data_IF_521503407834
#
_entry.id   IF_521503407834
#
_cell.length_a   1.000
_cell.length_b   1.000
_cell.length_c   1.000
_cell.angle_alpha   90.00
_cell.angle_beta   90.00
_cell.angle_gamma   90.00
#
_symmetry.space_group_name_H-M   'P 1'
#
loop_
_entity.id
_entity.type
_entity.pdbx_description
1 polymer ?
#
# COMPACT_ATOMS: atom_id res chain seq x y z
N UNK A 1 -16.83 -13.14 -3.22
CA UNK A 1 -17.56 -11.69 -2.53
C UNK A 1 -17.51 -11.57 -1.04
N UNK A 2 -17.12 -11.00 -0.44
CA UNK A 2 -17.31 -10.93 0.80
C UNK A 2 -18.41 -10.19 0.91
N UNK A 3 -19.59 -10.46 1.82
CA UNK A 3 -20.85 -9.66 1.47
C UNK A 3 -20.65 -8.37 1.35
N UNK A 4 -21.52 -7.63 0.96
CA UNK A 4 -21.39 -6.08 1.10
C UNK A 4 -21.12 -5.17 2.87
N UNK A 5 -21.78 -6.01 3.78
CA UNK A 5 -21.69 -6.13 4.89
C UNK A 5 -20.36 -5.85 5.47
N UNK A 6 -19.24 -6.78 5.14
CA UNK A 6 -17.97 -6.80 5.61
C UNK A 6 -17.02 -5.84 4.76
N UNK A 7 -17.53 -5.82 3.40
CA UNK A 7 -16.64 -4.59 3.07
C UNK A 7 -16.93 -3.20 3.76
N UNK A 8 -18.29 -2.99 3.76
CA UNK A 8 -18.63 -2.09 4.74
C UNK A 8 -18.23 -1.83 6.21
N UNK A 9 -18.01 -2.78 6.61
CA UNK A 9 -17.23 -3.05 7.77
C UNK A 9 -15.95 -2.81 7.81
N UNK A 10 -15.36 -3.54 7.09
CA UNK A 10 -13.81 -3.20 6.46
C UNK A 10 -13.34 -1.58 6.57
N UNK A 11 -14.20 -0.60 5.83
CA UNK A 11 -14.27 0.56 5.75
C UNK A 11 -14.52 1.35 6.54
N UNK A 12 -15.30 0.87 7.72
CA UNK A 12 -15.68 1.36 9.01
C UNK A 12 -14.60 1.27 9.46
N UNK A 13 -13.79 -0.45 9.79
CA UNK A 13 -12.90 -0.17 10.86
C UNK A 13 -11.69 0.79 10.22
N UNK A 14 -11.39 0.59 8.87
CA UNK A 14 -10.31 1.59 8.56
C UNK A 14 -10.52 3.22 8.52
N UNK A 15 -12.04 3.55 8.36
CA UNK A 15 -11.85 4.99 9.40
C UNK A 15 -11.70 5.67 10.45
N UNK A 16 -12.69 4.51 10.98
CA UNK A 16 -12.12 4.75 12.58
C UNK A 16 -11.01 4.71 13.11
N UNK A 17 -9.84 3.89 12.46
CA UNK A 17 -8.52 4.27 13.21
C UNK A 17 -7.92 4.89 12.71
N UNK A 18 -8.50 5.66 11.16
CA UNK A 18 -7.47 6.69 10.53
C UNK A 18 -7.99 8.15 11.76
N UNK A 19 -9.47 7.96 12.13
CA UNK A 19 -9.95 9.31 12.76
C UNK A 19 -8.98 8.94 14.26
N UNK A 20 -8.88 8.23 14.73
CA UNK A 20 -8.61 7.84 16.19
C UNK A 20 -6.80 8.87 16.35
N UNK A 21 -6.17 7.88 15.19
CA UNK A 21 -4.56 8.22 14.38
C UNK A 21 -4.43 9.28 14.40
N UNK A 22 -5.41 10.47 13.62
CA UNK A 22 -5.63 11.64 13.27
C UNK A 22 -5.62 12.56 15.13
N UNK A 23 -6.80 11.90 15.70
CA UNK A 23 -6.60 12.35 17.33
C UNK A 23 -5.10 12.51 18.42
N UNK A 24 -4.69 11.10 17.79
CA UNK A 24 -3.43 11.27 18.67
C UNK A 24 -2.07 12.10 18.11
N UNK A 25 -1.99 11.85 16.84
CA UNK A 25 -1.61 13.11 16.23
C UNK A 25 -1.23 14.25 16.60
N UNK A 26 -2.50 15.01 16.75
CA UNK A 26 -2.80 16.26 17.62
C UNK A 26 -1.91 16.24 18.86
N UNK A 27 -2.44 15.17 19.52
CA UNK A 27 -1.69 15.01 20.67
C UNK A 27 0.12 15.08 21.20
N UNK A 28 0.35 14.23 20.02
CA UNK A 28 2.21 13.79 20.03
C UNK A 28 2.60 15.11 18.94
N UNK A 29 2.02 15.64 18.23
CA UNK A 29 3.01 16.41 17.14
C UNK A 29 3.42 17.74 18.24
N UNK A 30 3.07 18.58 19.02
CA UNK A 30 3.89 19.01 19.92
C UNK A 30 4.53 18.57 21.30
N UNK A 31 4.45 17.07 21.35
CA UNK A 31 5.53 16.81 22.46
C UNK A 31 6.87 16.08 21.81
N UNK A 32 6.45 15.24 20.45
CA UNK A 32 7.67 14.51 20.35
C UNK A 32 8.75 15.47 18.82
N UNK A 33 8.08 16.33 18.39
CA UNK A 33 8.63 17.31 17.02
C UNK A 33 8.57 16.48 15.87
N UNK A 34 8.01 17.29 15.09
CA UNK A 34 7.50 17.27 13.69
C UNK A 34 8.59 15.59 12.88
N UNK A 35 9.73 16.52 12.90
CA UNK A 35 10.86 15.21 12.16
C UNK A 35 10.90 14.02 12.90
N UNK A 36 10.45 13.80 14.23
CA UNK A 36 10.51 12.62 14.82
C UNK A 36 9.51 11.63 14.79
N UNK A 37 8.08 12.59 14.63
CA UNK A 37 6.57 12.08 14.07
C UNK A 37 6.86 11.43 13.27
N UNK A 38 7.27 12.13 11.69
CA UNK A 38 7.29 11.78 10.39
C UNK A 38 8.14 10.70 10.43
N UNK A 39 9.34 10.75 10.53
CA UNK A 39 10.83 9.17 10.96
C UNK A 39 9.94 8.01 11.88
N UNK A 40 9.43 8.55 12.87
CA UNK A 40 8.50 7.32 13.27
C UNK A 40 7.39 6.84 12.59
N UNK A 41 6.54 7.86 11.99
CA UNK A 41 5.68 6.76 11.06
C UNK A 41 5.84 6.31 9.88
N UNK A 42 7.25 6.84 9.05
CA UNK A 42 7.74 6.25 7.90
C UNK A 42 8.11 4.73 8.27
N UNK A 43 9.11 4.64 9.31
CA UNK A 43 9.75 3.28 9.73
C UNK A 43 8.34 2.01 10.23
N UNK A 44 7.16 3.00 10.99
CA UNK A 44 6.52 1.93 11.57
C UNK A 44 5.65 1.40 9.95
N UNK A 45 5.32 2.62 8.64
CA UNK A 45 4.78 1.85 7.64
C UNK A 45 5.47 0.95 6.92
N UNK A 46 7.29 1.58 6.45
CA UNK A 46 8.17 0.31 5.95
C UNK A 46 8.22 -0.97 6.64
N UNK A 47 8.04 -0.72 8.14
CA UNK A 47 7.70 -2.53 8.70
C UNK A 47 6.42 -3.08 8.51
N UNK A 48 5.46 -2.16 8.39
CA UNK A 48 4.09 -2.65 7.99
C UNK A 48 4.00 -3.09 6.41
N UNK A 49 4.69 -2.51 5.62
CA UNK A 49 4.44 -2.97 3.82
C UNK A 49 5.61 -4.14 4.21
N UNK A 50 6.69 -4.26 4.93
CA UNK A 50 7.39 -5.19 4.79
C UNK A 50 6.62 -6.65 5.42
N UNK A 51 5.71 -6.35 6.44
CA UNK A 51 4.92 -7.19 7.06
C UNK A 51 3.97 -7.62 5.81
N UNK A 52 3.30 -7.15 5.37
CA UNK A 52 2.50 -7.24 4.14
C UNK A 52 3.36 -8.02 3.17
N UNK A 53 4.19 -7.80 2.30
CA UNK A 53 4.92 -8.03 1.70
C UNK A 53 5.21 -9.82 1.95
N UNK A 54 5.42 -10.04 3.38
CA UNK A 54 5.88 -11.03 4.08
C UNK A 54 4.13 -12.15 3.39
N UNK A 55 3.39 -11.50 4.04
CA UNK A 55 1.70 -12.63 4.23
C UNK A 55 1.50 -12.49 2.87
N UNK A 56 2.02 -11.65 1.50
CA UNK A 56 1.14 -12.09 0.50
C UNK A 56 2.04 -13.35 -0.25
N UNK A 57 3.80 -13.06 0.35
CA UNK A 57 4.29 -13.80 -0.43
C UNK A 57 3.91 -15.39 0.10
N UNK A 58 3.95 -15.73 1.35
CA UNK A 58 3.53 -16.54 1.76
C UNK A 58 2.24 -17.34 1.84
N UNK A 59 0.91 -16.46 0.87
CA UNK A 59 -0.30 -16.58 0.32
C UNK A 59 0.17 -17.25 -0.94
N UNK A 60 1.05 -16.36 -1.45
CA UNK A 60 1.37 -17.27 -3.28
C UNK A 60 1.79 -18.47 -3.16
N UNK A 61 2.81 -18.58 -1.84
CA UNK A 61 3.40 -20.07 -2.09
C UNK A 61 2.26 -20.99 -1.50
N UNK A 62 1.62 -20.68 -0.95
CA UNK A 62 0.23 -21.82 0.31
C UNK A 62 -0.64 -21.41 -0.56
N UNK A 63 -0.76 -21.07 -1.70
CA UNK A 63 -2.07 -21.10 -2.44
C UNK A 63 -2.93 -22.88 -2.64
N UNK A 64 -4.45 -22.73 -2.45
CA UNK A 64 -4.97 -24.46 -2.42
C UNK A 64 -4.55 -24.37 -3.74
N UNK A 65 -4.56 -26.08 -4.00
CA UNK A 65 -4.08 -26.65 -5.53
C UNK A 65 -5.78 -26.67 -6.37
N UNK A 66 -5.56 -26.68 -7.43
CA UNK A 66 -6.51 -26.82 -8.61
C UNK A 66 -7.13 -28.46 -8.94
N UNK A 67 -8.10 -28.80 -8.40
CA UNK A 67 -8.80 -30.38 -8.59
C UNK A 67 -9.14 -30.22 -9.94
N UNK A 68 -8.42 -31.32 -10.94
CA UNK A 68 -9.06 -31.51 -12.44
C UNK A 68 -10.68 -31.99 -12.74
N UNK A 69 -10.56 -32.57 -11.54
CA UNK A 69 -11.91 -33.77 -11.40
C UNK A 69 -13.45 -32.35 -11.14
N UNK A 70 -13.04 -31.74 -9.95
CA UNK A 70 -14.00 -30.68 -9.77
C UNK A 70 -13.86 -29.29 -11.43
N UNK A 71 -12.81 -29.41 -11.38
CA UNK A 71 -12.48 -28.47 -12.58
C UNK A 71 -13.55 -28.89 -13.69
N UNK A 72 -13.90 -30.00 -14.13
CA UNK A 72 -14.13 -30.87 -15.09
C UNK A 72 -16.00 -30.48 -14.99
N UNK A 73 -16.08 -31.08 -13.61
CA UNK A 73 -18.09 -30.73 -13.18
C UNK A 73 -18.75 -29.56 -13.57
N UNK A 74 -18.09 -28.63 -14.09
CA UNK A 74 -18.74 -27.13 -14.14
C UNK A 74 -18.43 -27.01 -15.80
N UNK A 75 -17.56 -28.02 -16.45
CA UNK A 75 -17.27 -27.91 -17.97
C UNK A 75 -17.11 -26.54 -18.63
N UNK A 76 -16.97 -25.30 -18.18
CA UNK A 76 -16.44 -23.99 -18.73
C UNK A 76 -15.17 -23.68 -17.56
N UNK A 77 -14.46 -24.26 -17.69
CA UNK A 77 -12.75 -24.02 -17.66
C UNK A 77 -11.91 -22.87 -18.27
N UNK A 78 -10.79 -22.36 -17.39
CA UNK A 78 -9.87 -21.48 -18.63
C UNK A 78 -9.38 -22.03 -19.82
N UNK A 79 -9.30 -20.94 -20.53
CA UNK A 79 -8.46 -21.54 -21.43
C UNK A 79 -7.38 -22.06 -21.45
N UNK A 80 -6.44 -21.39 -21.27
CA UNK A 80 -4.67 -22.00 -20.34
C UNK A 80 -5.02 -23.29 -18.94
N UNK A 81 -6.12 -23.23 -18.45
CA UNK A 81 -5.57 -24.73 -17.83
C UNK A 81 -6.07 -25.81 -18.35
N UNK A 82 -6.86 -25.70 -19.82
CA UNK A 82 -7.37 -26.71 -20.61
C UNK A 82 -5.95 -27.30 -21.74
N UNK A 83 -5.10 -26.17 -21.67
CA UNK A 83 -3.82 -26.54 -22.77
C UNK A 83 -2.97 -27.12 -21.81
N UNK A 84 -3.13 -27.47 -20.86
CA UNK A 84 -1.79 -28.05 -20.02
C UNK A 84 -1.86 -29.44 -19.64
N UNK A 85 -0.80 -29.94 -19.62
CA UNK A 85 -0.38 -31.33 -19.47
C UNK A 85 -0.38 -32.17 -17.98
N UNK A 86 -0.13 -31.46 -16.98
CA UNK A 86 -0.26 -31.95 -15.79
C UNK A 86 -1.25 -30.77 -14.98
N UNK A 87 -2.57 -31.49 -14.90
CA UNK A 87 -3.07 -30.30 -13.81
C UNK A 87 -3.05 -30.21 -12.65
N UNK A 88 -2.52 -31.06 -12.08
CA UNK A 88 -2.05 -30.92 -10.99
C UNK A 88 -1.03 -30.06 -10.05
N UNK A 89 -0.05 -29.37 -10.94
CA UNK A 89 0.63 -27.96 -10.92
C UNK A 89 -0.05 -26.58 -10.27
N UNK A 90 -1.70 -27.00 -10.79
CA UNK A 90 -2.03 -25.56 -10.79
C UNK A 90 -2.52 -25.27 -9.90
N UNK A 91 -2.17 -24.56 -9.46
CA UNK A 91 -2.57 -23.51 -7.91
C UNK A 91 -3.54 -22.47 -8.19
N UNK A 92 -4.72 -21.79 -6.74
CA UNK A 92 -5.81 -21.23 -7.44
C UNK A 92 -4.70 -19.45 -8.08
N UNK A 93 -3.96 -19.06 -7.42
CA UNK A 93 -2.88 -18.02 -7.50
C UNK A 93 -2.57 -18.23 -8.88
N UNK A 94 -2.31 -19.23 -9.86
CA UNK A 94 -1.85 -18.79 -11.41
C UNK A 94 -3.17 -19.31 -11.76
N UNK A 95 -4.33 -19.73 -11.76
CA UNK A 95 -5.69 -19.65 -12.15
C UNK A 95 -5.55 -18.01 -12.48
N UNK A 96 -5.70 -17.11 -11.39
CA UNK A 96 -6.30 -16.13 -11.01
C UNK A 96 -5.48 -14.97 -11.93
N UNK A 97 -4.18 -15.16 -11.85
CA UNK A 97 -2.94 -14.52 -12.98
C UNK A 97 -3.08 -15.01 -14.39
N UNK A 98 -3.34 -16.42 -14.60
CA UNK A 98 -3.64 -16.46 -15.98
C UNK A 98 -4.19 -15.76 -16.94
N UNK A 99 -5.53 -15.10 -16.39
CA UNK A 99 -6.13 -14.57 -17.21
C UNK A 99 -7.42 -13.47 -16.85
N UNK A 100 -7.60 -12.23 -16.77
CA UNK A 100 -8.61 -11.58 -15.93
C UNK A 100 -9.95 -12.42 -15.92
N UNK A 101 -10.30 -12.61 -16.89
CA UNK A 101 -11.40 -13.70 -17.60
C UNK A 101 -11.83 -14.70 -16.88
N UNK A 102 -10.82 -15.33 -15.68
CA UNK A 102 -10.84 -16.35 -14.86
C UNK A 102 -10.79 -15.96 -13.36
N UNK A 103 -11.90 -17.04 -12.91
CA UNK A 103 -11.87 -17.17 -11.31
C UNK A 103 -11.40 -18.30 -10.75
N UNK A 104 -11.52 -18.81 -9.64
CA UNK A 104 -11.63 -19.92 -8.49
C UNK A 104 -12.57 -20.07 -7.94
N UNK A 105 -13.07 -20.90 -7.85
CA UNK A 105 -14.93 -21.68 -7.29
C UNK A 105 -13.88 -22.39 -6.44
N UNK A 106 -13.97 -22.26 -5.20
CA UNK A 106 -13.56 -22.82 -3.70
C UNK A 106 -14.43 -24.07 -3.76
N UNK A 107 -13.27 -24.71 -2.82
CA UNK A 107 -14.49 -26.80 -2.22
C UNK A 107 -15.69 -26.01 -1.35
N UNK A 108 -16.79 -26.59 -1.31
CA UNK A 108 -17.88 -26.57 -0.76
C UNK A 108 -17.71 -27.29 0.87
N UNK A 109 -17.03 -27.83 1.09
CA UNK A 109 -16.28 -28.44 2.67
C UNK A 109 -15.15 -28.00 3.21
N UNK A 110 -14.55 -27.37 2.18
CA UNK A 110 -13.06 -25.66 3.00
C UNK A 110 -12.65 -25.42 2.22
N UNK A 111 -12.56 -23.96 2.44
CA UNK A 111 -12.30 -23.19 1.38
C UNK A 111 -10.63 -23.65 0.84
N UNK A 112 -9.75 -24.07 1.96
CA UNK A 112 -8.41 -24.39 1.77
C UNK A 112 -8.24 -25.44 1.21
N UNK A 113 -9.52 -26.78 0.59
CA UNK A 113 -9.06 -27.78 -0.23
C UNK A 113 -9.32 -26.99 -1.67
N UNK A 114 -8.82 -28.08 -2.67
CA UNK A 114 -8.58 -28.62 -4.10
C UNK A 114 -9.60 -28.16 -4.13
N UNK A 115 -10.09 -26.91 -5.44
CA UNK A 115 -11.00 -26.21 -6.14
C UNK A 115 -11.16 -26.04 -7.32
N UNK A 116 -12.44 -25.14 -8.00
CA UNK A 116 -11.75 -25.47 -9.64
C UNK A 116 -11.49 -23.81 -10.13
N UNK A 117 -11.05 -24.22 -11.43
CA UNK A 117 -10.59 -22.68 -12.28
C UNK A 117 -11.59 -22.49 -13.10
N UNK A 118 -11.96 -21.63 -13.06
CA UNK A 118 -13.44 -21.60 -14.07
C UNK A 118 -13.32 -20.21 -15.13
N UNK A 119 -13.82 -19.78 -16.19
CA UNK A 119 -14.15 -18.72 -16.50
C UNK A 119 -15.09 -17.93 -15.99
N UNK A 120 -14.52 -16.37 -15.75
CA UNK A 120 -15.17 -15.51 -14.59
C UNK A 120 -16.29 -14.61 -15.74
N UNK A 121 -17.48 -15.46 -15.49
CA UNK A 121 -19.01 -14.76 -16.13
C UNK A 121 -19.45 -15.43 -14.88
N UNK A 122 -21.18 -14.98 -15.59
CA UNK A 122 -22.27 -14.59 -14.52
C UNK A 122 -22.91 -16.19 -14.12
N UNK A 123 -22.76 -16.73 -15.35
CA UNK A 123 -23.17 -18.11 -15.29
C UNK A 123 -22.37 -19.16 -14.44
N UNK A 124 -21.09 -19.00 -14.55
CA UNK A 124 -20.26 -20.00 -13.82
C UNK A 124 -19.99 -18.99 -12.36
N UNK A 125 -20.29 -18.01 -11.94
CA UNK A 125 -20.23 -17.61 -10.52
C UNK A 125 -21.65 -18.05 -10.05
N UNK A 126 -22.71 -18.00 -10.41
CA UNK A 126 -24.02 -18.35 -10.19
C UNK A 126 -24.22 -20.08 -9.95
N UNK A 127 -23.36 -20.85 -10.77
CA UNK A 127 -23.24 -22.12 -10.62
C UNK A 127 -22.23 -22.38 -9.27
N UNK A 128 -21.47 -21.51 -9.08
CA UNK A 128 -20.51 -21.97 -7.97
C UNK A 128 -21.08 -21.36 -6.82
N UNK A 129 -22.16 -20.71 -6.56
CA UNK A 129 -23.31 -19.80 -5.67
C UNK A 129 -24.14 -21.27 -5.78
N UNK A 130 -24.82 -21.56 -6.15
CA UNK A 130 -25.92 -22.86 -6.35
C UNK A 130 -25.13 -23.70 -5.74
N UNK A 131 -24.47 -24.27 -5.81
CA UNK A 131 -23.98 -25.04 -4.96
C UNK A 131 -22.88 -24.89 -3.60
N UNK A 132 -23.57 -23.61 -2.93
CA UNK A 132 -22.80 -23.09 -1.55
C UNK A 132 -21.73 -22.98 -1.37
N UNK A 133 -20.69 -22.59 -2.61
CA UNK A 133 -19.03 -22.92 -3.00
C UNK A 133 -18.94 -21.31 -3.15
N UNK A 134 -18.06 -20.87 -2.42
CA UNK A 134 -17.19 -19.43 -2.41
C UNK A 134 -16.57 -18.74 -3.54
N UNK A 135 -16.76 -17.91 -4.52
CA UNK A 135 -15.95 -17.39 -5.22
C UNK A 135 -15.30 -16.37 -5.24
N UNK A 136 -13.77 -16.81 -6.01
CA UNK A 136 -12.82 -15.64 -6.44
C UNK A 136 -12.21 -15.42 -6.89
N UNK A 137 -11.59 -13.67 -7.47
CA UNK A 137 -11.27 -13.32 -8.59
C UNK A 137 -9.75 -12.56 -8.48
N UNK A 138 -10.03 -12.13 -6.98
CA UNK A 138 -8.76 -10.81 -6.91
C UNK A 138 -7.76 -11.51 -6.25
N UNK A 139 -8.03 -12.68 -5.35
CA UNK A 139 -7.17 -13.16 -4.35
C UNK A 139 -7.65 -14.55 -3.96
N UNK A 140 -7.17 -15.35 -3.44
CA UNK A 140 -6.87 -16.73 -3.05
C UNK A 140 -7.37 -16.97 -1.47
N UNK A 141 -8.27 -17.89 -0.90
CA UNK A 141 -8.54 -18.05 0.48
C UNK A 141 -7.16 -18.58 0.82
N UNK A 142 -6.66 -18.11 2.25
CA UNK A 142 -5.85 -18.08 3.16
C UNK A 142 -5.85 -18.01 4.07
N UNK A 143 -5.55 -19.08 5.21
CA UNK A 143 -5.35 -19.01 6.57
C UNK A 143 -4.65 -17.92 7.34
N UNK A 144 -3.38 -17.10 6.39
CA UNK A 144 -2.76 -16.23 6.97
C UNK A 144 -3.79 -14.76 6.54
N UNK A 145 -4.35 -14.93 5.57
CA UNK A 145 -5.27 -13.37 5.28
C UNK A 145 -5.53 -12.58 6.15
N UNK A 146 -6.08 -13.43 7.47
CA UNK A 146 -6.31 -12.13 8.96
C UNK A 146 -4.47 -11.32 9.22
N UNK A 147 -3.47 -11.49 9.10
CA UNK A 147 -2.67 -11.12 9.42
C UNK A 147 -2.03 -9.98 8.03
N UNK A 148 -3.08 -9.69 7.16
CA UNK A 148 -2.87 -9.16 5.94
C UNK A 148 -4.12 -7.94 6.41
N UNK A 149 -4.81 -7.97 7.05
CA UNK A 149 -5.88 -7.03 7.24
C UNK A 149 -5.00 -6.47 8.66
N UNK A 150 -4.42 -6.98 10.13
CA UNK A 150 -3.69 -6.45 11.12
C UNK A 150 -2.37 -5.82 10.17
N UNK A 151 -1.78 -6.22 9.61
CA UNK A 151 -0.58 -5.19 8.63
C UNK A 151 -1.28 -3.75 7.49
N UNK A 152 -2.51 -4.09 7.79
CA UNK A 152 -2.58 -2.96 6.79
C UNK A 152 -3.50 -1.57 7.77
N UNK A 153 -3.95 -2.75 8.88
CA UNK A 153 -4.76 -1.71 9.88
C UNK A 153 -3.19 -0.98 10.62
N UNK A 154 -2.01 -1.71 11.22
CA UNK A 154 -1.00 -1.47 11.60
C UNK A 154 -0.28 -0.09 10.81
N UNK A 155 -0.64 -0.61 9.29
CA UNK A 155 -0.20 0.57 8.25
C UNK A 155 -0.82 2.04 8.47
N UNK A 156 -2.02 1.83 8.67
CA UNK A 156 -2.82 2.98 8.79
C UNK A 156 -2.69 4.09 10.60
N UNK A 157 -2.07 2.67 11.24
CA UNK A 157 -2.21 3.66 12.52
C UNK A 157 -1.00 4.37 12.30
N UNK A 158 0.34 3.87 11.45
CA UNK A 158 1.47 4.35 11.98
C UNK A 158 1.08 5.71 10.75
N UNK A 159 1.16 5.73 9.87
CA UNK A 159 0.34 6.84 8.94
C UNK A 159 -0.16 7.67 9.22
N UNK A 160 -1.21 7.67 9.97
CA UNK A 160 -2.09 8.73 9.89
C UNK A 160 -1.53 9.86 11.16
N UNK A 161 -1.04 9.05 12.13
CA UNK A 161 -0.05 10.12 12.88
C UNK A 161 1.04 11.32 12.33
N UNK A 162 1.82 11.00 11.48
CA UNK A 162 2.99 11.03 10.89
C UNK A 162 2.55 11.72 9.42
N UNK A 163 3.14 10.60 8.52
CA UNK A 163 2.50 11.14 7.27
C UNK A 163 1.44 12.03 6.68
N UNK A 164 0.34 11.57 7.93
CA UNK A 164 -0.98 12.07 7.37
C UNK A 164 -1.56 13.59 8.01
N UNK A 165 -0.42 14.35 8.61
CA UNK A 165 -0.57 15.23 9.32
C UNK A 165 0.73 16.31 9.37
N UNK A 166 1.68 15.35 9.11
CA UNK A 166 2.76 16.21 9.33
C UNK A 166 3.15 17.05 8.56
N UNK A 167 3.58 16.91 7.18
CA UNK A 167 4.07 17.27 5.69
C UNK A 167 3.09 19.10 5.58
N UNK A 168 1.60 18.57 6.14
CA UNK A 168 0.71 19.75 6.10
C UNK A 168 0.96 20.68 6.92
N UNK A 169 1.16 20.48 8.27
CA UNK A 169 1.63 21.13 9.61
C UNK A 169 3.14 22.06 9.22
N UNK A 170 4.29 21.48 8.52
CA UNK A 170 5.07 21.47 8.37
C UNK A 170 5.50 22.51 6.72
N UNK A 171 4.55 22.54 6.08
CA UNK A 171 4.23 22.99 4.87
C UNK A 171 3.97 24.27 5.37
N UNK A 172 2.43 24.81 6.38
CA UNK A 172 2.24 26.09 6.92
C UNK A 172 3.16 26.65 7.53
N UNK A 173 3.97 25.73 8.43
CA UNK A 173 5.64 26.47 9.10
C UNK A 173 6.43 27.03 8.49
N UNK A 174 6.94 26.40 7.15
CA UNK A 174 7.86 26.62 6.58
C UNK A 174 7.81 28.00 5.99
N UNK A 175 6.90 28.01 4.88
CA UNK A 175 6.39 29.64 4.17
C UNK A 175 6.32 30.85 5.19
N UNK A 176 6.96 31.55 4.17
CA UNK A 176 6.26 33.36 4.92
C UNK A 176 4.51 33.61 4.30
N UNK A 177 4.55 34.05 5.30
CA UNK A 177 2.83 34.80 5.52
C UNK A 177 2.50 35.11 4.06
N UNK A 178 3.35 35.69 3.61
CA UNK A 178 2.48 36.26 2.16
C UNK A 178 2.77 35.36 0.65
N UNK A 179 3.53 34.19 0.71
CA UNK A 179 3.03 33.02 -0.02
C UNK A 179 2.56 31.99 0.25
N UNK A 180 2.39 31.80 1.26
CA UNK A 180 1.39 30.26 2.27
C UNK A 180 0.50 30.07 1.22
N UNK A 181 -0.26 30.42 0.64
CA UNK A 181 -1.15 30.38 0.32
C UNK A 181 -1.00 29.57 -1.30
N UNK A 182 -0.04 29.96 -1.93
CA UNK A 182 0.18 29.60 -3.60
C UNK A 182 1.27 28.83 -3.21
N UNK A 183 1.90 28.40 -2.17
CA UNK A 183 3.22 27.04 -2.07
C UNK A 183 2.00 26.15 -1.45
N UNK A 184 1.22 26.64 -0.46
CA UNK A 184 0.11 25.50 -0.10
C UNK A 184 -0.43 24.86 -0.93
N UNK A 185 -0.73 25.83 -2.77
CA UNK A 185 -1.72 25.33 -3.38
C UNK A 185 -1.14 24.23 -4.02
N UNK A 186 0.20 24.76 -4.39
CA UNK A 186 1.11 23.88 -5.49
C UNK A 186 1.43 22.55 -4.76
N UNK A 187 1.60 22.74 -3.45
CA UNK A 187 1.44 21.50 -2.65
C UNK A 187 0.58 20.56 -2.63
N UNK A 188 -0.31 21.05 -2.72
CA UNK A 188 -1.55 20.13 -2.61
C UNK A 188 -1.60 20.08 -3.87
N UNK A 189 -1.57 20.41 -5.16
CA UNK A 189 -1.62 19.73 -6.68
C UNK A 189 -0.71 18.81 -6.48
N UNK A 190 0.10 18.45 -5.87
CA UNK A 190 1.34 17.79 -6.33
C UNK A 190 1.32 16.77 -5.68
N UNK A 191 0.54 16.67 -4.28
CA UNK A 191 -0.15 15.67 -3.46
C UNK A 191 -1.25 15.08 -4.46
N UNK A 192 -2.01 15.17 -4.69
CA UNK A 192 -3.40 15.10 -5.49
C UNK A 192 -2.51 14.19 -6.50
N UNK A 193 -1.83 14.76 -7.69
CA UNK A 193 -1.34 13.85 -8.80
C UNK A 193 -0.41 12.62 -8.31
N UNK A 194 -0.01 13.30 -7.08
CA UNK A 194 1.41 11.71 -7.03
C UNK A 194 -0.17 10.57 -6.24
N UNK A 195 -1.00 10.84 -5.84
CA UNK A 195 -1.75 9.92 -5.73
C UNK A 195 -2.68 8.92 -6.89
N UNK A 196 -3.17 10.06 -7.72
CA UNK A 196 -3.58 9.63 -8.58
C UNK A 196 -2.30 8.66 -9.94
N UNK A 197 -1.35 9.39 -9.61
CA UNK A 197 -0.22 8.30 -10.21
C UNK A 197 0.07 7.01 -9.75
N UNK A 198 -0.20 7.14 -8.03
CA UNK A 198 -0.12 5.53 -6.95
C UNK A 198 -1.39 4.76 -7.38
N UNK A 199 -2.24 5.29 -7.61
CA UNK A 199 -3.78 4.68 -7.57
C UNK A 199 -3.71 4.25 -9.28
N UNK A 200 -3.28 4.45 -10.14
CA UNK A 200 -2.84 3.93 -11.67
C UNK A 200 -1.83 2.80 -11.49
N UNK A 201 -0.72 3.68 -11.18
CA UNK A 201 0.35 2.19 -10.66
C UNK A 201 0.64 1.24 -10.33
N UNK A 202 -0.35 1.36 -8.85
CA UNK A 202 -0.76 0.22 -8.07
C UNK A 202 -1.49 -1.30 -8.64
N UNK A 203 -2.66 -0.22 -9.78
CA UNK A 203 -3.43 -1.36 -10.27
C UNK A 203 -2.71 -2.60 -11.02
N UNK A 204 -2.11 -1.43 -12.02
CA UNK A 204 -1.15 -1.80 -13.54
C UNK A 204 -0.08 -3.03 -12.54
N UNK A 205 0.63 -2.57 -11.36
CA UNK A 205 1.48 -3.26 -11.07
C UNK A 205 1.14 -4.61 -10.40
N UNK A 206 0.19 -4.62 -9.80
CA UNK A 206 -0.38 -5.80 -9.19
C UNK A 206 -0.71 -6.87 -10.19
N UNK A 207 -1.23 -6.33 -11.68
CA UNK A 207 -1.52 -7.42 -12.62
C UNK A 207 -0.38 -7.71 -13.03
N UNK A 208 0.92 -6.94 -13.33
CA UNK A 208 2.09 -7.30 -14.05
C UNK A 208 3.43 -7.88 -13.41
N UNK A 209 3.49 -7.85 -11.87
CA UNK A 209 4.39 -8.74 -11.03
C UNK A 209 3.75 -8.92 -9.99
N UNK A 210 2.60 -9.13 -9.87
CA UNK A 210 1.70 -9.49 -8.65
C UNK A 210 1.81 -8.65 -7.19
N UNK A 211 0.93 -9.31 -6.71
CA UNK A 211 0.33 -7.82 -4.86
C UNK A 211 1.63 -8.16 -4.11
N UNK A 212 2.51 -9.30 -3.72
CA UNK A 212 3.45 -9.26 -3.27
C UNK A 212 5.09 -8.76 -3.36
N UNK A 213 5.22 -8.00 -4.60
CA UNK A 213 6.54 -7.50 -5.28
C UNK A 213 5.76 -5.57 -5.68
N UNK A 214 4.79 -5.32 -5.65
CA UNK A 214 4.22 -4.46 -5.48
C UNK A 214 3.93 -3.47 -4.06
N UNK A 215 4.02 -4.61 -3.03
CA UNK A 215 4.40 -4.38 -1.33
C UNK A 215 5.01 -3.93 -0.85
N UNK A 216 6.43 -4.51 -1.80
CA UNK A 216 8.09 -4.59 -1.53
C UNK A 216 8.54 -3.45 -2.53
N UNK A 217 7.89 -2.89 -3.43
CA UNK A 217 8.17 -1.24 -3.99
C UNK A 217 8.11 0.02 -3.40
N UNK A 218 6.46 -0.56 -2.88
CA UNK A 218 6.44 0.68 -1.73
C UNK A 218 7.13 0.53 -0.97
N UNK A 219 7.58 -0.51 -0.11
CA UNK A 219 8.59 -0.32 1.34
C UNK A 219 9.40 0.17 0.57
N UNK A 220 10.44 -0.47 -0.12
CA UNK A 220 11.39 1.00 -0.81
C UNK A 220 11.39 2.11 -1.27
N UNK A 221 10.21 2.50 -1.64
CA UNK A 221 10.07 4.14 -1.76
C UNK A 221 9.44 4.51 -0.81
N UNK A 222 9.06 4.12 0.55
CA UNK A 222 8.87 4.54 2.15
C UNK A 222 10.42 4.45 2.30
N UNK A 223 11.14 3.71 2.59
CA UNK A 223 12.59 3.38 2.66
C UNK A 223 13.47 4.76 2.20
N UNK A 224 13.18 5.24 0.88
CA UNK A 224 14.24 6.46 0.14
C UNK A 224 13.39 7.61 0.84
N UNK A 225 12.18 7.47 1.18
CA UNK A 225 11.62 8.77 2.31
C UNK A 225 11.68 9.08 3.65
N UNK A 226 12.59 7.83 3.98
CA UNK A 226 12.91 8.03 5.57
C UNK A 226 14.35 8.97 4.95
N UNK A 227 15.31 8.05 4.02
CA UNK A 227 16.40 8.88 3.91
C UNK A 227 16.17 10.40 3.56
N UNK A 228 15.07 10.79 2.78
CA UNK A 228 14.94 12.30 2.07
C UNK A 228 14.36 12.63 3.43
N UNK A 229 13.53 12.32 4.57
CA UNK A 229 13.06 12.89 5.40
C UNK A 229 14.34 13.26 6.81
N UNK A 230 15.03 12.01 7.18
CA UNK A 230 16.56 12.75 7.64
C UNK A 230 17.44 13.81 7.15
N UNK A 231 17.51 14.35 5.83
CA UNK A 231 18.60 15.08 5.12
C UNK A 231 17.89 15.98 5.13
N UNK A 232 16.84 16.44 4.59
CA UNK A 232 15.97 17.18 3.86
C UNK A 232 15.27 18.23 4.99
N UNK A 233 14.62 17.83 5.81
CA UNK A 233 13.75 18.25 6.65
C UNK A 233 14.21 18.61 7.94
N UNK A 234 14.10 19.84 8.42
CA UNK A 234 14.48 20.04 9.63
C UNK A 234 13.62 20.17 10.57
N UNK A 235 13.87 20.15 11.74
CA UNK A 235 13.36 20.08 12.87
C UNK A 235 12.96 21.59 12.92
N UNK A 236 11.71 21.55 13.00
CA UNK A 236 11.14 23.06 13.11
C UNK A 236 10.21 23.37 14.90
N UNK A 237 10.45 22.26 15.64
CA UNK A 237 9.84 22.33 17.26
C UNK A 237 10.84 23.49 17.73
N UNK A 238 9.48 24.40 18.40
CA UNK A 238 9.74 25.13 19.10
C UNK A 238 10.29 26.63 18.65
N UNK A 239 10.66 26.58 17.47
CA UNK A 239 11.63 27.65 16.97
C UNK A 239 10.69 28.94 16.24
N UNK A 240 10.30 29.83 16.56
CA UNK A 240 9.25 31.14 15.96
C UNK A 240 9.87 31.06 14.60
N UNK A 241 8.35 31.92 13.35
CA UNK A 241 8.48 31.58 12.37
C UNK A 241 9.44 32.10 12.18
N UNK A 242 10.24 33.57 12.22
CA UNK A 242 11.55 34.32 11.86
C UNK A 242 12.53 33.68 12.48
N UNK A 243 13.27 33.15 13.06
CA UNK A 243 14.14 31.63 13.24
C UNK A 243 13.97 31.33 12.11
N UNK A 244 13.15 30.35 11.67
CA UNK A 244 13.02 29.38 10.42
C UNK A 244 13.39 30.07 9.51
N UNK A 245 12.98 31.27 9.20
CA UNK A 245 13.33 31.30 8.06
C UNK A 245 15.06 31.81 7.58
N UNK A 246 15.31 32.66 9.06
CA UNK A 246 17.14 32.70 9.67
C UNK A 246 17.51 31.17 9.29
N UNK A 247 17.11 30.18 9.87
CA UNK A 247 17.55 28.93 9.73
C UNK A 247 17.44 28.09 8.18
N UNK A 248 16.61 28.66 7.71
CA UNK A 248 16.55 28.13 6.26
C UNK A 248 17.64 29.20 5.56
N UNK A 249 17.57 30.02 5.33
CA UNK A 249 18.73 30.89 4.81
C UNK A 249 20.08 30.27 5.14
N UNK A 250 20.48 30.14 6.25
CA UNK A 250 21.98 29.16 6.98
C UNK A 250 22.10 28.52 5.87
N UNK A 251 20.70 27.52 6.10
CA UNK A 251 21.24 26.05 5.83
C UNK A 251 21.08 26.24 3.81
N UNK A 252 20.55 27.13 3.63
CA UNK A 252 20.52 27.26 1.78
C UNK A 252 21.59 28.21 1.92
N UNK A 253 22.28 29.04 2.45
CA UNK A 253 24.09 29.37 2.67
C UNK A 253 25.08 28.26 2.73
N UNK A 254 24.27 27.27 3.68
CA UNK A 254 25.28 25.56 3.89
C UNK A 254 25.62 24.93 2.65
N UNK A 255 24.12 24.87 1.61
CA UNK A 255 23.92 23.86 0.85
C UNK A 255 24.38 24.75 -0.35
N UNK A 256 24.48 25.82 -0.60
CA UNK A 256 25.68 26.64 -1.76
C UNK A 256 27.12 26.61 -1.63
N UNK A 257 27.63 26.55 -0.36
CA UNK A 257 28.93 25.90 0.26
C UNK A 257 29.45 24.91 -0.42
N UNK A 258 28.46 23.57 -0.93
CA UNK A 258 28.71 22.48 -1.54
C UNK A 258 28.90 22.50 -2.81
N UNK A 259 28.63 23.87 -3.59
CA UNK A 259 29.03 24.51 -4.87
C UNK A 259 29.83 25.30 -5.14
N UNK A 260 31.23 25.37 -4.35
CA UNK A 260 32.27 26.13 -4.55
C UNK A 260 33.68 25.22 -4.22
N UNK A 261 34.40 24.11 -4.86
CA UNK A 261 35.72 24.11 -5.11
C UNK A 261 35.58 23.56 -6.50
N UNK A 262 36.26 24.77 -7.37
CA UNK A 262 37.30 24.85 -8.18
C UNK A 262 37.39 25.94 -8.49
N UNK A 263 38.71 26.79 -8.47
CA UNK A 263 39.62 26.25 -7.47
C UNK A 263 40.46 27.30 -7.98
N UNK A 264 41.84 27.40 -6.26
CA UNK A 264 42.59 28.44 -6.11
C UNK A 264 43.72 28.36 -7.25
N UNK A 265 43.97 29.15 -8.09
CA UNK A 265 45.84 29.94 -8.75
C UNK A 265 45.34 31.12 -9.49
N UNK A 266 46.51 31.91 -9.58
CA UNK A 266 47.50 33.11 -8.96
C UNK A 266 48.01 33.46 -10.07
N UNK A 267 48.31 34.46 -9.47
CA UNK A 267 48.68 35.62 -10.40
C UNK A 267 47.96 36.74 -10.88
#
# INVERSE_FOLDING_TARGET
>A
FASNQTALLLSLITSGLNAFGSILSIYFIDKTGRKKLALLSLCGCALSLALLTATFRQTETHSPMIGAVETSHFNNTCPEFSKTVNPNEWDCMKCLKSSPACGFCASAANTLLPGACLISNDVTKDLCHKDKRAWYTEGCPSKMGWLAIVGLGLYIIFFSPGMGTVPWVVNSEIYPLRYRGTCGGIASTTCWISNLVVSQSFLSLTEAIGTSWTFMLFGLVAVVGIFFVIIFVPETKGVPMEEVEKMLDERALHFKFWQKKSGPHKG
#
